data_IF_398366962850
#
_entry.id   IF_398366962850
#
_cell.length_a   1.000
_cell.length_b   1.000
_cell.length_c   1.000
_cell.angle_alpha   90.00
_cell.angle_beta   90.00
_cell.angle_gamma   90.00
#
_symmetry.space_group_name_H-M   'P 1'
#
loop_
_entity.id
_entity.type
_entity.pdbx_description
1 polymer ?
#
# COMPACT_ATOMS: atom_id res chain seq x y z
N UNK A 1 -11.09 23.64 -12.71
CA UNK A 1 -10.72 22.13 -12.06
C UNK A 1 -10.88 21.76 -10.86
N UNK A 2 -12.06 20.65 -10.44
CA UNK A 2 -11.82 19.99 -9.30
C UNK A 2 -10.90 18.90 -9.28
N UNK A 3 -9.81 19.00 -8.44
CA UNK A 3 -9.51 17.39 -8.49
C UNK A 3 -10.03 16.35 -7.91
N UNK A 4 -9.84 15.09 -8.59
CA UNK A 4 -10.76 13.91 -8.12
C UNK A 4 -9.86 12.88 -7.23
N UNK A 5 -9.11 13.12 -6.92
CA UNK A 5 -8.35 12.43 -6.09
C UNK A 5 -7.06 12.29 -6.22
N UNK A 6 -6.15 11.91 -4.95
CA UNK A 6 -4.55 11.80 -4.49
C UNK A 6 -4.37 10.65 -3.86
N UNK A 7 -3.38 10.33 -4.20
CA UNK A 7 -2.48 8.88 -3.70
C UNK A 7 -1.04 9.35 -3.15
N UNK A 8 -0.76 9.14 -1.94
CA UNK A 8 0.55 10.24 -1.37
C UNK A 8 1.22 8.45 -1.36
N UNK A 9 2.55 8.26 -1.55
CA UNK A 9 3.49 7.31 -0.97
C UNK A 9 4.88 7.84 -0.89
N UNK A 10 5.74 6.87 -0.54
CA UNK A 10 7.27 6.85 -0.14
C UNK A 10 7.90 6.15 0.73
N UNK A 11 9.44 6.45 0.94
CA UNK A 11 10.05 4.97 1.89
C UNK A 11 9.75 5.42 2.88
N UNK A 12 10.28 4.39 3.81
CA UNK A 12 9.81 4.12 5.27
C UNK A 12 10.60 3.04 5.41
N UNK A 13 11.67 4.00 6.85
CA UNK A 13 12.67 2.49 7.44
C UNK A 13 11.07 2.05 8.30
N UNK A 14 11.38 0.51 8.15
CA UNK A 14 10.23 -0.07 8.90
C UNK A 14 10.90 -0.95 9.95
N UNK A 15 9.97 -1.36 11.38
CA UNK A 15 10.38 -2.51 12.20
C UNK A 15 8.76 -3.15 12.04
N UNK A 16 8.72 -4.67 11.82
CA UNK A 16 7.88 -5.08 11.62
C UNK A 16 7.48 -6.51 11.98
N UNK A 17 6.59 -6.85 12.19
CA UNK A 17 6.61 -8.42 13.23
C UNK A 17 6.42 -9.14 11.85
N UNK A 18 7.29 -10.71 11.98
CA UNK A 18 6.87 -11.75 11.19
C UNK A 18 6.79 -12.32 12.36
N UNK A 19 5.67 -13.24 12.80
CA UNK A 19 5.61 -14.16 13.35
C UNK A 19 5.91 -13.53 15.23
N UNK A 20 6.98 -14.65 15.61
CA UNK A 20 7.68 -13.75 17.00
C UNK A 20 8.91 -13.05 16.35
N UNK A 21 9.40 -12.79 15.26
CA UNK A 21 10.47 -12.38 14.80
C UNK A 21 10.34 -10.78 14.72
N UNK A 22 11.01 -9.64 14.88
CA UNK A 22 10.94 -8.21 14.74
C UNK A 22 11.98 -8.29 12.72
N UNK A 23 11.60 -8.00 12.01
CA UNK A 23 12.26 -7.34 10.62
C UNK A 23 12.34 -6.17 10.24
N UNK A 24 13.55 -5.33 10.42
CA UNK A 24 14.02 -4.48 9.52
C UNK A 24 13.72 -4.24 8.09
N UNK A 25 12.73 -3.32 7.95
CA UNK A 25 12.63 -3.09 6.26
C UNK A 25 13.19 -1.49 5.82
N UNK A 26 14.24 -1.61 5.30
CA UNK A 26 14.65 -0.34 5.37
C UNK A 26 14.25 0.21 3.63
N UNK A 27 14.11 1.40 3.34
CA UNK A 27 13.72 1.70 2.50
C UNK A 27 11.80 1.10 2.17
N UNK A 28 11.45 0.96 2.87
CA UNK A 28 9.92 0.01 2.24
C UNK A 28 8.94 1.12 2.15
N UNK A 29 8.54 0.51 0.60
CA UNK A 29 7.41 1.87 0.04
C UNK A 29 6.22 1.71 0.83
N UNK A 30 5.45 2.47 0.91
CA UNK A 30 4.63 2.60 1.88
C UNK A 30 3.58 3.60 1.29
N UNK A 31 2.25 3.59 1.73
CA UNK A 31 0.67 4.24 1.15
C UNK A 31 0.51 4.93 2.15
N UNK A 32 0.86 7.01 2.19
CA UNK A 32 0.89 7.25 3.02
C UNK A 32 -0.86 8.49 3.40
N UNK A 33 -1.00 8.24 2.13
CA UNK A 33 -2.60 8.82 1.73
C UNK A 33 -3.08 8.22 0.54
N UNK A 34 -4.65 7.96 0.90
CA UNK A 34 -5.45 7.75 -0.39
C UNK A 34 -6.74 8.11 -0.54
N UNK A 35 -6.84 9.25 -1.34
CA UNK A 35 -8.31 9.72 -1.67
C UNK A 35 -8.92 9.75 -2.86
N UNK A 36 -10.05 9.90 -3.41
CA UNK A 36 -10.98 9.79 -4.23
C UNK A 36 -12.16 10.80 -3.92
N UNK A 37 -12.75 11.45 -5.05
CA UNK A 37 -14.18 11.82 -5.21
C UNK A 37 -14.27 12.24 -6.52
N UNK A 38 -15.39 11.84 -6.89
CA UNK A 38 -16.80 10.52 -6.35
C UNK A 38 -16.09 9.05 -6.33
N UNK A 39 -16.64 8.62 -4.91
CA UNK A 39 -16.11 7.02 -4.84
C UNK A 39 -16.29 6.28 -5.66
N UNK A 40 -16.05 5.30 -5.63
CA UNK A 40 -16.76 3.97 -6.37
C UNK A 40 -17.23 4.32 -8.27
N UNK A 41 -15.97 5.08 -8.78
CA UNK A 41 -16.26 5.29 -9.85
C UNK A 41 -14.96 4.79 -10.65
N UNK A 42 -13.81 4.04 -10.40
CA UNK A 42 -12.80 3.20 -10.57
C UNK A 42 -11.53 4.65 -10.58
N UNK A 43 -11.53 5.56 -10.55
CA UNK A 43 -10.80 6.57 -10.30
C UNK A 43 -9.80 6.07 -9.18
N UNK A 44 -10.24 5.22 -8.07
CA UNK A 44 -9.38 4.68 -7.20
C UNK A 44 -8.03 3.64 -7.93
N UNK A 45 -8.63 3.32 -8.50
CA UNK A 45 -7.96 1.98 -9.74
C UNK A 45 -7.10 2.59 -10.41
N UNK A 46 -7.49 3.95 -10.94
CA UNK A 46 -6.50 4.09 -12.03
C UNK A 46 -5.21 4.73 -11.58
N UNK A 47 -5.69 5.76 -10.23
CA UNK A 47 -4.71 5.92 -9.17
C UNK A 47 -3.39 5.43 -8.96
N UNK A 48 -4.03 4.21 -8.09
CA UNK A 48 -3.34 3.31 -7.66
C UNK A 48 -2.38 1.94 -8.68
N UNK A 49 -2.94 2.12 -9.57
CA UNK A 49 -2.22 1.32 -10.92
C UNK A 49 -1.25 1.93 -11.93
N UNK A 50 -1.53 3.31 -11.64
CA UNK A 50 -0.68 4.50 -12.14
C UNK A 50 0.55 4.52 -11.03
N UNK A 51 0.26 4.75 -9.35
CA UNK A 51 1.26 4.95 -8.74
C UNK A 51 2.02 3.42 -8.52
N UNK A 52 1.62 2.23 -9.01
CA UNK A 52 2.56 1.02 -8.60
C UNK A 52 3.28 0.57 -10.09
N UNK A 53 3.04 2.01 -11.14
CA UNK A 53 3.67 1.24 -12.43
C UNK A 53 5.06 2.79 -12.24
N UNK A 54 4.39 3.71 -11.55
CA UNK A 54 5.48 4.41 -11.10
C UNK A 54 6.90 4.03 -10.41
N UNK A 55 6.31 3.62 -9.36
CA UNK A 55 7.38 2.91 -8.20
C UNK A 55 8.36 2.17 -8.90
N UNK A 56 7.31 0.80 -9.86
CA UNK A 56 8.07 -0.34 -10.32
C UNK A 56 9.14 0.19 -11.49
N UNK A 57 8.99 1.10 -12.22
CA UNK A 57 9.82 1.85 -13.29
C UNK A 57 11.10 2.78 -12.22
N UNK A 58 11.28 2.43 -11.07
CA UNK A 58 12.53 3.42 -10.65
C UNK A 58 12.83 1.97 -9.60
N UNK A 59 12.42 0.92 -9.71
CA UNK A 59 12.68 -0.19 -9.06
C UNK A 59 13.43 -1.24 -9.87
N UNK A 60 14.54 -1.96 -9.13
CA UNK A 60 15.11 -3.36 -10.24
C UNK A 60 14.20 -4.26 -10.56
N UNK A 61 13.30 -4.52 -9.36
CA UNK A 61 11.88 -5.68 -9.29
C UNK A 61 10.52 -5.06 -9.27
N UNK A 62 10.02 -5.36 -9.79
CA UNK A 62 8.72 -5.87 -10.19
C UNK A 62 8.02 -5.06 -8.36
N UNK A 63 7.15 -4.33 -8.70
CA UNK A 63 6.47 -3.84 -7.36
C UNK A 63 5.31 -3.63 -6.92
N UNK A 64 4.93 -4.89 -6.65
CA UNK A 64 3.29 -5.47 -6.27
C UNK A 64 2.96 -4.82 -5.29
N UNK A 65 1.91 -5.24 -5.04
CA UNK A 65 0.35 -4.54 -4.54
C UNK A 65 0.80 -5.02 -2.14
N UNK A 66 1.37 -6.02 -2.45
CA UNK A 66 1.90 -7.07 -1.51
C UNK A 66 3.16 -6.49 -0.74
N UNK A 67 4.25 -5.65 -2.00
CA UNK A 67 4.95 -5.68 -1.04
C UNK A 67 5.31 -4.11 -0.46
N UNK A 68 3.81 -3.22 -0.75
CA UNK A 68 3.94 -2.10 0.17
C UNK A 68 3.54 -2.07 1.87
N UNK A 69 3.99 -1.34 2.16
CA UNK A 69 3.35 -0.83 3.74
C UNK A 69 2.14 -0.10 3.50
N UNK A 70 0.85 -0.19 4.52
CA UNK A 70 -0.12 0.71 4.63
C UNK A 70 -0.08 1.28 5.54
N UNK A 71 0.30 2.63 5.63
CA UNK A 71 -0.09 3.86 6.84
C UNK A 71 -1.62 3.73 7.61
N UNK A 72 -2.24 3.24 8.43
CA UNK A 72 -3.40 3.24 9.20
C UNK A 72 -4.65 3.53 8.44
N UNK A 73 -4.87 2.24 7.39
CA UNK A 73 -6.03 2.19 6.54
C UNK A 73 -7.42 2.13 6.58
N UNK A 74 -7.98 2.48 6.15
CA UNK A 74 -9.38 2.90 6.44
C UNK A 74 -10.00 1.46 6.11
N UNK A 75 -11.03 1.46 6.62
CA UNK A 75 -11.88 -0.10 6.02
C UNK A 75 -11.93 -0.57 4.70
N UNK A 76 -12.25 1.36 4.34
CA UNK A 76 -12.73 1.06 2.31
C UNK A 76 -11.50 0.89 1.77
N UNK A 77 -10.19 1.11 2.28
CA UNK A 77 -8.75 0.79 1.89
C UNK A 77 -8.98 -0.63 1.72
N UNK A 78 -8.83 -1.19 2.77
CA UNK A 78 -8.81 -2.69 3.38
C UNK A 78 -9.49 -2.83 1.73
N UNK A 79 -11.15 -3.50 2.08
CA UNK A 79 -11.56 -3.63 0.81
C UNK A 79 -11.37 -2.86 -0.29
N UNK A 80 -10.73 -1.68 -0.82
CA UNK A 80 -10.45 -2.03 -1.89
C UNK A 80 -9.63 -2.54 -2.80
N UNK A 81 -8.38 -2.74 -1.64
CA UNK A 81 -6.97 -3.55 -1.73
C UNK A 81 -7.55 -5.11 -2.10
N UNK A 82 -8.43 -5.55 -0.98
CA UNK A 82 -8.83 -7.24 -1.30
C UNK A 82 -9.58 -7.12 -2.85
N UNK A 83 -10.38 -6.24 -3.21
CA UNK A 83 -11.01 -6.22 -4.34
C UNK A 83 -10.26 -6.23 -5.20
N UNK A 84 -9.73 -5.56 -5.71
CA UNK A 84 -8.63 -5.04 -6.98
C UNK A 84 -7.64 -5.51 -7.04
N UNK A 85 -6.94 -5.96 -5.90
CA UNK A 85 -5.33 -7.00 -6.11
C UNK A 85 -5.60 -7.97 -5.20
N UNK A 86 -6.93 -8.69 -4.66
CA UNK A 86 -6.59 -10.00 -3.77
C UNK A 86 -6.00 -9.55 -2.40
N UNK A 87 -5.51 -9.06 -2.00
CA UNK A 87 -4.98 -9.09 -0.58
C UNK A 87 -5.57 -9.40 0.29
N UNK A 88 -5.66 -10.49 1.06
CA UNK A 88 -6.27 -10.86 2.41
C UNK A 88 -5.32 -11.17 3.09
N UNK A 89 -6.28 -11.41 4.50
CA UNK A 89 -5.50 -11.22 5.60
C UNK A 89 -4.51 -9.97 5.70
N UNK A 90 -4.90 -9.10 6.16
CA UNK A 90 -4.03 -7.81 6.60
C UNK A 90 -2.97 -7.87 8.05
N UNK A 91 -2.10 -8.10 8.21
CA UNK A 91 -1.19 -8.30 9.07
C UNK A 91 -0.96 -6.27 9.80
N UNK A 92 -2.22 -6.54 10.65
CA UNK A 92 -1.57 -4.74 12.00
C UNK A 92 -0.27 -5.12 12.61
N UNK A 93 0.48 -4.05 12.22
CA UNK A 93 1.50 -3.93 13.08
C UNK A 93 1.36 -3.34 14.12
N UNK A 94 2.17 -2.97 15.06
CA UNK A 94 2.06 -1.77 16.30
C UNK A 94 2.47 -0.63 15.93
N UNK A 95 3.17 -0.48 14.75
CA UNK A 95 3.57 1.19 14.47
C UNK A 95 2.60 1.00 13.61
N UNK A 96 0.84 1.03 13.70
CA UNK A 96 0.17 1.30 12.89
C UNK A 96 0.03 1.26 11.17
N UNK A 97 1.25 1.00 10.84
CA UNK A 97 1.45 0.19 9.40
C UNK A 97 0.51 -1.39 9.56
N UNK A 98 0.19 -1.48 8.27
CA UNK A 98 -0.52 -2.87 7.74
C UNK A 98 0.13 -3.55 7.00
N UNK A 99 0.77 -4.21 6.58
CA UNK A 99 1.25 -5.36 5.63
C UNK A 99 0.73 -6.51 5.36
N UNK A 100 1.25 -7.26 4.32
CA UNK A 100 0.37 -8.01 3.72
C UNK A 100 1.48 -9.62 3.26
N UNK A 101 0.84 -10.51 3.48
CA UNK A 101 1.76 -11.71 2.68
C UNK A 101 2.86 -11.43 1.29
N UNK A 102 3.94 -11.38 1.74
CA UNK A 102 4.58 -11.14 0.14
C UNK A 102 5.44 -10.06 0.50
N UNK A 103 5.15 -9.55 1.65
CA UNK A 103 6.09 -8.07 1.65
C UNK A 103 7.88 -8.55 2.13
N UNK A 104 7.76 -9.76 2.73
CA UNK A 104 9.29 -9.73 2.62
C UNK A 104 9.75 -11.24 1.68
N UNK A 105 9.15 -11.01 0.35
CA UNK A 105 9.78 -11.83 -0.99
C UNK A 105 10.56 -10.90 -1.90
#
# INVERSE_FOLDING_TARGET
MKAIGLIRYGLRNLYVADGPNLKHLPDCPAILDFYTEPKRQGYGKILFDSMLKQITTHESNHIGPHSLAYDRPSKSMISFLQKHYSLKDPLWQHNHFVIFNGIFN
#
